data_IF_476873721032
#
_entry.id   IF_476873721032
#
_cell.length_a   1.000
_cell.length_b   1.000
_cell.length_c   1.000
_cell.angle_alpha   90.00
_cell.angle_beta   90.00
_cell.angle_gamma   90.00
#
_symmetry.space_group_name_H-M   'P 1'
#
loop_
_entity.id
_entity.type
_entity.pdbx_description
1 polymer ?
#
# COMPACT_ATOMS: atom_id res chain seq x y z
N UNK A 1 10.25 -13.44 9.63
CA UNK A 1 9.41 -12.25 10.10
C UNK A 1 8.37 -11.94 9.13
N UNK A 2 7.22 -12.31 8.67
CA UNK A 2 6.22 -12.26 7.59
C UNK A 2 5.90 -11.04 8.07
N UNK A 3 5.17 -10.70 6.24
CA UNK A 3 4.56 -8.93 6.07
C UNK A 3 3.37 -9.50 5.57
N UNK A 4 2.08 -9.43 5.84
CA UNK A 4 0.93 -9.74 5.20
C UNK A 4 -0.32 -8.33 5.09
N UNK A 5 -1.07 -8.67 3.99
CA UNK A 5 -2.04 -7.53 3.69
C UNK A 5 -3.00 -7.47 4.82
N UNK A 6 -2.77 -6.25 5.46
CA UNK A 6 -4.05 -6.60 6.57
C UNK A 6 -5.10 -5.51 6.17
N UNK A 7 -4.99 -4.76 5.57
CA UNK A 7 -6.27 -3.92 4.82
C UNK A 7 -6.34 -3.10 3.74
N UNK A 8 -7.00 -3.13 2.36
CA UNK A 8 -6.68 -2.42 1.11
C UNK A 8 -8.49 -1.28 1.09
N UNK A 9 -7.68 -0.58 0.39
CA UNK A 9 -8.56 0.58 0.12
C UNK A 9 -8.32 1.64 -1.16
N UNK A 10 -9.50 1.75 -1.93
CA UNK A 10 -8.93 2.76 -2.51
C UNK A 10 -9.99 3.83 -2.36
N UNK A 11 -9.82 5.67 -2.76
CA UNK A 11 -9.95 6.74 -2.48
C UNK A 11 -10.60 7.56 -4.23
N UNK A 12 -11.20 7.28 -4.98
CA UNK A 12 -11.82 7.47 -5.82
C UNK A 12 -12.10 9.26 -6.23
N UNK A 13 -12.87 9.63 -5.00
CA UNK A 13 -13.11 10.59 -4.81
C UNK A 13 -12.03 11.85 -3.84
N UNK A 14 -11.82 12.93 -4.21
CA UNK A 14 -11.08 13.83 -3.51
C UNK A 14 -12.16 14.33 -2.04
N UNK A 15 -11.55 13.49 -0.98
CA UNK A 15 -12.06 14.45 0.50
C UNK A 15 -13.28 13.27 0.71
N UNK A 16 -13.79 12.39 0.05
CA UNK A 16 -14.51 11.27 0.46
C UNK A 16 -13.93 10.10 1.52
N UNK A 17 -14.77 9.22 2.18
CA UNK A 17 -14.00 8.37 2.71
C UNK A 17 -13.24 7.30 2.07
N UNK A 18 -12.69 6.35 2.32
CA UNK A 18 -11.98 5.07 1.18
C UNK A 18 -13.31 4.12 1.09
N UNK A 19 -13.09 3.58 0.18
CA UNK A 19 -13.92 2.54 0.00
C UNK A 19 -12.55 0.66 0.70
N UNK A 20 -13.17 0.13 1.65
CA UNK A 20 -12.63 -0.59 1.53
C UNK A 20 -12.43 -2.03 0.91
N UNK A 21 -11.50 -2.81 0.47
CA UNK A 21 -11.63 -3.99 -0.68
C UNK A 21 -11.30 -4.97 0.20
N UNK A 22 -11.43 -6.24 -0.43
CA UNK A 22 -10.89 -7.84 0.18
C UNK A 22 -9.59 -7.80 -1.35
N UNK A 23 -10.20 -7.46 -2.07
CA UNK A 23 -9.19 -7.39 -3.43
C UNK A 23 -9.16 -6.62 -4.27
N UNK A 24 -8.25 -6.26 -4.54
CA UNK A 24 -7.81 -5.12 -5.80
C UNK A 24 -7.06 -5.29 -7.17
N UNK A 25 -7.03 -4.64 -7.88
CA UNK A 25 -6.61 -5.07 -9.01
C UNK A 25 -5.47 -4.07 -9.34
N UNK A 26 -3.98 -3.93 -9.57
CA UNK A 26 -2.95 -3.03 -9.42
C UNK A 26 -2.57 -3.09 -11.19
N UNK A 27 -2.92 -1.95 -11.54
CA UNK A 27 -2.66 -1.57 -12.94
C UNK A 27 -1.29 -0.76 -12.90
N UNK A 28 -0.35 -0.48 -13.92
CA UNK A 28 0.83 0.60 -13.81
C UNK A 28 0.92 1.53 -13.03
N UNK A 29 -0.21 2.33 -13.13
CA UNK A 29 -0.08 3.50 -12.69
C UNK A 29 -1.22 3.57 -11.07
N UNK A 30 -1.70 2.29 -10.47
CA UNK A 30 -2.03 2.41 -9.34
C UNK A 30 -3.20 1.23 -9.42
N UNK A 31 -3.99 1.05 -8.03
CA UNK A 31 -5.32 0.16 -8.04
C UNK A 31 -6.81 0.57 -9.30
N UNK A 32 -7.11 -0.21 -9.59
CA UNK A 32 -8.37 0.35 -10.48
C UNK A 32 -8.81 0.79 -9.78
N UNK A 33 -9.27 1.59 -9.98
CA UNK A 33 -10.73 2.64 -9.80
C UNK A 33 -9.99 3.40 -8.82
N UNK A 34 -8.76 3.98 -8.27
CA UNK A 34 -8.41 4.99 -6.83
C UNK A 34 -8.03 5.92 -7.80
N UNK A 35 -8.09 6.67 -6.80
CA UNK A 35 -7.51 8.47 -7.58
C UNK A 35 -5.96 8.56 -7.10
N UNK A 36 -5.35 7.69 -8.06
CA UNK A 36 -3.77 8.10 -7.87
C UNK A 36 -3.24 9.68 -7.48
N UNK A 37 -2.43 9.49 -6.35
CA UNK A 37 -1.91 11.32 -5.68
C UNK A 37 -0.38 10.71 -5.54
N UNK A 38 0.06 11.48 -5.83
CA UNK A 38 1.77 11.51 -5.42
C UNK A 38 2.75 10.41 -6.30
N UNK A 39 2.26 9.09 -6.10
CA UNK A 39 2.81 8.04 -6.67
C UNK A 39 1.59 6.80 -6.97
N UNK A 40 2.08 5.92 -7.61
CA UNK A 40 0.95 4.80 -8.40
C UNK A 40 0.44 3.64 -6.38
N UNK A 41 0.95 3.44 -5.69
CA UNK A 41 0.55 2.84 -4.50
C UNK A 41 1.07 3.48 -3.49
N UNK A 42 0.38 3.63 -2.58
CA UNK A 42 0.86 4.11 -0.82
C UNK A 42 0.68 3.10 0.13
N UNK A 43 1.99 2.46 0.60
CA UNK A 43 1.96 1.41 2.06
C UNK A 43 2.55 1.95 3.44
N UNK A 44 1.27 1.84 4.07
CA UNK A 44 1.65 2.31 5.50
C UNK A 44 1.75 1.05 6.29
N UNK A 45 2.39 0.35 7.57
CA UNK A 45 2.36 -0.10 8.76
C UNK A 45 1.12 0.04 9.37
N UNK A 46 0.66 -1.31 9.97
CA UNK A 46 -0.49 -1.29 11.00
C UNK A 46 -0.62 -0.71 11.89
N UNK A 47 0.57 -0.80 12.78
CA UNK A 47 0.94 0.25 13.92
C UNK A 47 0.58 1.54 13.48
N UNK A 48 0.60 2.05 12.08
CA UNK A 48 0.99 3.37 12.00
C UNK A 48 -0.45 4.18 12.13
N UNK A 49 -1.56 3.19 11.76
CA UNK A 49 -2.99 3.23 11.51
C UNK A 49 -3.94 3.85 12.55
N UNK A 50 -3.17 3.04 14.06
CA UNK A 50 -3.91 3.24 15.37
C UNK A 50 -3.87 4.67 15.73
N UNK A 51 -5.30 4.63 16.78
CA UNK A 51 -5.12 6.22 17.91
C UNK A 51 -4.85 7.60 16.49
N UNK A 52 -5.48 7.38 15.39
CA UNK A 52 -5.71 8.66 14.41
C UNK A 52 -7.07 8.80 14.74
N UNK A 53 -7.10 10.55 14.53
CA UNK A 53 -8.37 11.05 14.15
C UNK A 53 -8.95 11.20 12.61
N UNK A 54 -7.57 11.04 11.94
CA UNK A 54 -7.27 11.02 10.71
C UNK A 54 -6.83 9.91 10.46
N UNK A 55 -6.90 8.54 10.05
CA UNK A 55 -6.04 7.64 9.36
C UNK A 55 -5.46 7.80 8.24
N UNK A 56 -4.18 7.30 7.76
CA UNK A 56 -3.62 7.83 6.63
C UNK A 56 -4.84 6.82 5.55
N UNK A 57 -4.56 7.77 4.27
CA UNK A 57 -5.48 7.39 3.32
C UNK A 57 -4.40 6.34 2.00
N UNK A 58 -3.63 5.64 2.49
CA UNK A 58 -3.07 4.18 1.59
C UNK A 58 -4.11 3.35 1.13
N UNK A 59 -3.33 2.60 0.02
CA UNK A 59 -3.50 1.88 -0.60
C UNK A 59 -3.27 0.22 0.07
N UNK A 60 -2.57 -0.06 0.93
CA UNK A 60 -2.83 -1.27 0.94
C UNK A 60 -1.77 -1.13 2.76
N UNK A 61 -2.27 -1.62 3.67
CA UNK A 61 -1.92 -1.83 5.32
C UNK A 61 -1.29 -3.00 5.12
N UNK A 62 0.06 -3.15 5.51
CA UNK A 62 0.89 -4.24 6.15
C UNK A 62 0.99 -4.26 7.40
N UNK A 63 0.04 -5.92 7.68
CA UNK A 63 0.76 -5.87 8.97
C UNK A 63 2.44 -6.83 9.03
N UNK A 64 3.14 -5.86 9.88
CA UNK A 64 5.22 -6.04 9.64
C UNK A 64 5.69 -5.43 10.76
N UNK A 65 6.35 -6.53 11.20
CA UNK A 65 6.88 -6.36 12.53
C UNK A 65 8.14 -5.13 12.31
N UNK A 66 9.06 -4.52 11.03
CA UNK A 66 9.47 -3.45 11.43
C UNK A 66 8.76 -2.20 10.40
N UNK A 67 9.38 -1.36 10.42
CA UNK A 67 9.21 -0.08 9.86
C UNK A 67 9.22 -0.07 8.19
N UNK A 68 8.53 -0.02 7.14
CA UNK A 68 8.16 -0.31 5.85
C UNK A 68 9.11 0.53 5.56
N UNK A 69 9.64 2.14 5.82
CA UNK A 69 11.14 2.49 5.30
C UNK A 69 12.54 1.93 4.99
N UNK A 70 12.38 0.84 5.78
CA UNK A 70 14.07 -0.05 5.39
C UNK A 70 13.45 -0.56 4.16
N UNK A 71 12.29 -0.63 3.41
CA UNK A 71 12.23 -1.20 2.56
C UNK A 71 12.74 -0.07 0.94
N UNK A 72 12.57 1.05 1.59
CA UNK A 72 13.00 2.08 0.26
C UNK A 72 14.20 2.00 -0.32
N UNK A 73 13.55 1.75 -1.64
CA UNK A 73 14.93 1.17 -3.23
C UNK A 73 14.57 -0.64 -2.70
N UNK A 74 14.01 -1.00 -2.51
CA UNK A 74 13.64 -2.35 -2.93
C UNK A 74 12.26 -3.16 -3.25
N UNK A 75 12.64 -4.60 -4.12
CA UNK A 75 11.44 -4.17 -4.33
C UNK A 75 10.33 -5.77 -3.77
N UNK A 76 9.21 -5.57 -3.65
CA UNK A 76 8.60 -6.49 -3.26
C UNK A 76 7.13 -6.79 -3.78
N UNK A 77 6.80 -8.20 -3.58
CA UNK A 77 6.20 -9.18 -4.03
C UNK A 77 4.74 -8.61 -3.48
N UNK A 78 3.57 -8.78 -3.60
CA UNK A 78 2.34 -8.90 -2.86
C UNK A 78 1.06 -9.24 -3.92
N UNK A 79 0.82 -10.44 -3.12
CA UNK A 79 -0.28 -11.16 -4.17
C UNK A 79 0.57 -11.52 -5.45
N UNK A 80 0.33 -11.33 -6.66
CA UNK A 80 0.92 -11.44 -8.09
C UNK A 80 1.44 -10.32 -8.12
N UNK A 81 1.36 -8.83 -7.54
CA UNK A 81 2.20 -7.83 -8.43
C UNK A 81 3.68 -7.66 -7.71
N UNK A 82 4.19 -6.99 -8.75
CA UNK A 82 5.48 -6.49 -8.10
C UNK A 82 5.64 -5.10 -7.61
N UNK A 83 6.12 -4.64 -6.73
CA UNK A 83 6.30 -3.17 -6.61
C UNK A 83 7.66 -2.83 -6.18
N UNK A 84 8.08 -1.94 -6.65
CA UNK A 84 9.22 -0.88 -6.32
C UNK A 84 9.08 0.09 -5.33
N UNK A 85 9.54 0.14 -4.00
CA UNK A 85 9.43 1.09 -2.95
C UNK A 85 10.18 2.34 -3.18
N UNK A 86 9.76 3.56 -4.06
CA UNK A 86 10.75 4.41 -3.97
C UNK A 86 11.32 5.55 -3.03
N UNK A 87 10.75 5.52 -2.18
CA UNK A 87 10.48 6.67 -1.22
C UNK A 87 9.72 6.50 0.16
N UNK A 88 9.69 7.04 1.19
CA UNK A 88 8.95 7.25 2.07
C UNK A 88 8.11 8.38 1.95
N UNK A 89 6.58 8.36 2.46
CA UNK A 89 5.84 8.86 2.17
C UNK A 89 6.32 10.93 3.44
N UNK A 90 6.35 11.89 3.11
CA UNK A 90 6.39 12.94 3.10
C UNK A 90 5.53 13.31 4.77
N UNK A 91 3.95 13.70 4.48
CA UNK A 91 3.25 14.35 5.42
C UNK A 91 2.22 13.24 6.23
N UNK A 92 2.81 11.96 5.57
CA UNK A 92 1.88 10.83 6.50
C UNK A 92 2.55 9.83 6.50
N UNK A 93 2.61 8.64 7.26
CA UNK A 93 3.40 7.36 7.62
C UNK A 93 3.56 7.01 6.52
N UNK A 94 4.75 5.48 6.29
CA UNK A 94 4.47 4.72 5.57
C UNK A 94 5.63 5.55 3.95
N UNK A 95 5.54 4.49 3.26
CA UNK A 95 6.38 4.43 2.04
C UNK A 95 5.04 4.70 0.68
N UNK A 96 5.85 5.37 -0.31
CA UNK A 96 5.40 5.49 -1.80
C UNK A 96 6.16 4.38 -2.69
N UNK A 97 5.07 3.47 -3.24
CA UNK A 97 5.63 2.84 -4.43
C UNK A 97 4.90 2.70 -5.77
N UNK A 98 5.72 1.94 -6.28
CA UNK A 98 5.60 2.02 -7.98
C UNK A 98 5.33 0.94 -8.71
N UNK A 99 4.73 0.58 -9.39
CA UNK A 99 4.32 -0.66 -10.04
C UNK A 99 5.06 -1.40 -10.82
N UNK A 100 6.34 -2.23 -10.89
CA UNK A 100 6.89 -2.74 -11.48
C UNK A 100 6.03 -3.89 -12.61
N UNK A 101 5.49 -4.77 -12.31
CA UNK A 101 4.32 -6.05 -12.38
C UNK A 101 2.81 -5.73 -11.97
N UNK A 102 1.73 -5.09 -12.70
CA UNK A 102 0.51 -5.23 -12.64
C UNK A 102 0.21 -6.93 -12.11
N UNK A 103 -0.44 -6.76 -11.41
CA UNK A 103 -0.86 -8.23 -10.48
C UNK A 103 -2.36 -7.96 -10.07
N UNK A 104 -2.51 -8.60 -9.15
CA UNK A 104 -4.09 -8.38 -7.84
C UNK A 104 -3.30 -9.07 -6.51
N UNK A 105 -3.59 -8.09 -5.45
CA UNK A 105 -3.92 -7.79 -4.54
C UNK A 105 -5.13 -8.31 -3.48
N UNK A 106 -5.05 -9.19 -2.24
CA UNK A 106 -5.98 -9.67 -1.82
C UNK A 106 -5.69 -9.20 -0.29
N UNK A 107 -6.41 -8.94 0.75
CA UNK A 107 -6.01 -9.31 2.22
C UNK A 107 -5.81 -10.98 2.54
N UNK A 108 -4.71 -10.39 3.22
CA UNK A 108 -4.08 -11.82 3.67
C UNK A 108 -2.55 -12.30 3.03
N UNK A 109 -2.71 -11.80 1.52
CA UNK A 109 -1.47 -11.99 0.76
C UNK A 109 0.00 -11.76 1.23
N UNK A 110 0.59 -12.31 1.17
CA UNK A 110 2.07 -12.29 2.30
C UNK A 110 2.83 -11.61 1.05
N UNK A 111 3.61 -9.72 1.74
CA UNK A 111 4.19 -9.12 1.40
C UNK A 111 5.56 -9.88 1.14
N UNK A 112 6.60 -9.87 0.32
CA UNK A 112 8.33 -10.62 0.59
C UNK A 112 8.87 -9.45 -0.06
N UNK A 113 9.80 -8.74 0.47
CA UNK A 113 11.11 -8.46 -0.40
C UNK A 113 12.06 -9.32 -1.39
N UNK A 114 12.11 -9.16 -3.03
CA UNK A 114 12.47 -9.73 -3.73
C UNK A 114 14.38 -8.74 -4.21
#
# INVERSE_FOLDING_TARGET
MTMHVAHLSIYPDKGAPGVGLSTATVEPDGLTGDRRKKAAVHLVCLKDTADRDDPPRANIVLDAPDDLVSLVGARVTIGTALLEVTRQAGNCPGVYAEVIEPGQVSVGDEARRV
#
